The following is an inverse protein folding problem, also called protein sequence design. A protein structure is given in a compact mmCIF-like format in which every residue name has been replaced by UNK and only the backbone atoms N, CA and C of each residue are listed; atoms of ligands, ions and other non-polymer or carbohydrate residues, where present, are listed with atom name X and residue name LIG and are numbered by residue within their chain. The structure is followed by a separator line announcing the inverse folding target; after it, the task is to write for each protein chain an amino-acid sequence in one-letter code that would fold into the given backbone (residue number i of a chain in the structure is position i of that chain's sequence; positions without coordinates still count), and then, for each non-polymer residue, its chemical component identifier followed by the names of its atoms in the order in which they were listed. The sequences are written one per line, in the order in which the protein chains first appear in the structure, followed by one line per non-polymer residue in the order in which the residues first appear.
data_IF_019244189144
#
_entry.id   IF_019244189144
#
_cell.length_a   1.000
_cell.length_b   1.000
_cell.length_c   1.000
_cell.angle_alpha   90.00
_cell.angle_beta   90.00
_cell.angle_gamma   90.00
#
_symmetry.space_group_name_H-M   'P 1'
#
loop_
_entity.id
_entity.type
_entity.pdbx_description
1 polymer ?
#
# COMPACT_ATOMS: atom_id res chain seq x y z
N UNK A 1 -10.59 2.74 -21.62
CA UNK A 1 -10.17 1.58 -20.88
C UNK A 1 -10.08 2.17 -19.41
N UNK A 2 -10.84 1.69 -18.64
CA UNK A 2 -11.10 2.26 -17.15
C UNK A 2 -9.78 1.52 -16.04
N UNK A 3 -9.36 2.85 -15.44
CA UNK A 3 -8.26 1.97 -14.65
C UNK A 3 -8.61 2.35 -13.07
N UNK A 4 -9.66 1.57 -12.97
CA UNK A 4 -10.45 1.61 -11.60
C UNK A 4 -10.40 0.38 -10.96
N UNK A 5 -9.90 -0.51 -11.94
CA UNK A 5 -9.82 -2.06 -11.76
C UNK A 5 -8.51 -2.39 -11.80
N UNK A 6 -8.23 -3.52 -10.58
CA UNK A 6 -6.81 -4.35 -10.38
C UNK A 6 -7.00 -5.51 -10.74
N UNK A 7 -5.98 -6.07 -11.19
CA UNK A 7 -5.68 -7.35 -11.35
C UNK A 7 -6.17 -8.15 -12.86
N UNK A 8 -5.79 -9.75 -12.54
CA UNK A 8 -6.55 -10.62 -13.91
C UNK A 8 -7.43 -11.70 -13.45
N UNK A 9 -7.10 -12.42 -12.25
CA UNK A 9 -8.32 -13.64 -12.03
C UNK A 9 -8.70 -13.26 -10.79
N UNK A 10 -7.62 -12.46 -9.59
CA UNK A 10 -8.55 -12.08 -8.48
C UNK A 10 -8.33 -9.97 -8.90
N UNK A 11 -9.50 -10.26 -9.11
CA UNK A 11 -9.66 -8.40 -9.09
C UNK A 11 -10.13 -7.85 -8.29
N UNK A 12 -9.76 -6.30 -8.59
CA UNK A 12 -10.51 -5.42 -7.70
C UNK A 12 -10.86 -3.89 -8.20
N UNK A 13 -12.80 -3.75 -8.14
CA UNK A 13 -12.59 -2.40 -8.40
C UNK A 13 -12.74 -1.49 -7.66
N UNK A 14 -12.42 -0.45 -7.44
CA UNK A 14 -12.36 0.22 -6.45
C UNK A 14 -13.52 1.78 -6.69
N UNK A 15 -14.66 2.30 -6.01
CA UNK A 15 -15.60 3.53 -6.08
C UNK A 15 -15.78 4.44 -5.15
N UNK A 16 -16.30 5.41 -5.11
CA UNK A 16 -16.35 6.44 -4.44
C UNK A 16 -15.64 7.55 -4.09
N UNK A 17 -15.93 8.61 -4.05
CA UNK A 17 -15.13 10.02 -3.32
C UNK A 17 -15.04 9.99 -1.82
N UNK A 18 -13.96 10.91 -1.46
CA UNK A 18 -13.64 10.77 -0.06
C UNK A 18 -14.45 11.66 0.47
N UNK A 19 -15.32 12.42 -0.07
CA UNK A 19 -16.54 13.06 0.88
C UNK A 19 -18.06 13.29 0.09
N UNK A 20 -18.08 11.59 -0.90
CA UNK A 20 -19.19 11.04 -1.15
C UNK A 20 -19.83 10.45 -0.21
N UNK A 21 -21.29 9.81 -0.58
CA UNK A 21 -22.29 8.82 0.62
C UNK A 21 -20.84 7.75 1.38
N UNK A 22 -20.20 7.21 0.13
CA UNK A 22 -19.52 5.72 0.50
C UNK A 22 -18.33 5.80 -0.23
N UNK A 23 -17.58 4.73 0.08
CA UNK A 23 -16.45 4.36 -0.66
C UNK A 23 -16.85 3.07 -0.72
N UNK A 24 -16.18 2.34 -1.58
CA UNK A 24 -16.66 0.56 -1.90
C UNK A 24 -15.69 0.36 -2.33
N UNK A 25 -15.97 -1.50 -2.83
CA UNK A 25 -14.98 -2.22 -4.07
C UNK A 25 -15.39 -3.10 -3.91
N UNK A 26 -15.22 -3.96 -5.57
CA UNK A 26 -15.72 -4.96 -5.72
C UNK A 26 -14.66 -6.21 -5.65
N UNK A 27 -14.52 -7.02 -5.18
CA UNK A 27 -13.51 -8.00 -5.18
C UNK A 27 -14.09 -9.49 -6.50
N UNK A 28 -13.74 -9.50 -7.23
CA UNK A 28 -14.06 -10.88 -8.09
C UNK A 28 -12.73 -11.86 -8.13
N UNK A 29 -13.09 -13.11 -8.54
CA UNK A 29 -12.41 -14.12 -8.61
C UNK A 29 -11.64 -14.83 -7.22
N UNK A 30 -12.29 -14.49 -5.66
CA UNK A 30 -11.96 -14.65 -4.29
C UNK A 30 -12.55 -16.26 -5.07
N UNK A 31 -11.59 -17.19 -4.48
CA UNK A 31 -12.02 -18.90 -4.51
C UNK A 31 -13.10 -18.54 -3.10
N UNK A 32 -14.15 -19.73 -3.55
CA UNK A 32 -15.21 -20.47 -2.71
C UNK A 32 -14.61 -20.55 -1.37
N UNK A 33 -15.36 -20.96 -0.35
CA UNK A 33 -15.08 -21.24 1.22
C UNK A 33 -14.05 -20.64 2.07
N UNK A 34 -13.75 -19.92 2.04
CA UNK A 34 -12.54 -18.95 3.09
C UNK A 34 -14.18 -18.06 4.09
N UNK A 35 -13.37 -18.32 4.62
CA UNK A 35 -13.87 -17.94 6.27
C UNK A 35 -14.06 -16.23 6.08
N UNK A 36 -15.10 -15.77 6.14
CA UNK A 36 -14.89 -13.90 5.92
C UNK A 36 -16.40 -13.53 6.77
N UNK A 37 -15.82 -12.79 7.51
CA UNK A 37 -17.26 -11.72 8.35
C UNK A 37 -17.07 -10.64 8.54
N UNK A 38 -17.23 -9.48 8.58
CA UNK A 38 -17.15 -7.45 8.69
C UNK A 38 -16.08 -7.77 9.82
N UNK A 39 -15.79 -8.62 10.60
CA UNK A 39 -14.88 -8.63 11.58
C UNK A 39 -13.36 -8.16 11.33
N UNK A 40 -13.29 -9.04 10.18
CA UNK A 40 -12.15 -9.89 9.66
C UNK A 40 -11.02 -8.42 9.40
N UNK A 41 -11.77 -7.21 8.97
CA UNK A 41 -11.48 -6.11 8.44
C UNK A 41 -11.17 -5.26 9.51
N UNK A 42 -11.37 -4.89 10.53
CA UNK A 42 -11.61 -4.39 11.95
C UNK A 42 -9.69 -3.76 12.10
N UNK A 43 -9.12 -4.42 12.26
CA UNK A 43 -7.89 -4.74 12.53
C UNK A 43 -6.67 -4.00 11.38
N UNK A 44 -7.18 -4.24 10.25
CA UNK A 44 -6.12 -3.89 9.51
C UNK A 44 -6.62 -2.36 8.61
N UNK A 45 -7.56 -1.93 8.93
CA UNK A 45 -8.69 -0.46 8.47
C UNK A 45 -7.94 0.29 9.90
N UNK A 46 -8.20 -0.53 11.13
CA UNK A 46 -8.06 0.66 12.02
C UNK A 46 -5.77 0.95 12.01
N UNK A 47 -5.23 0.15 11.52
CA UNK A 47 -3.91 0.24 11.02
C UNK A 47 -3.72 1.20 10.29
N UNK A 48 -4.46 1.24 9.29
CA UNK A 48 -4.43 2.56 8.33
C UNK A 48 -5.50 3.86 8.49
N UNK A 49 -6.77 3.81 9.40
CA UNK A 49 -6.91 4.87 9.84
C UNK A 49 -6.54 6.12 10.23
N UNK A 50 -6.63 7.28 10.01
CA UNK A 50 -6.27 8.33 11.00
C UNK A 50 -6.72 8.72 11.93
N UNK A 51 -6.69 9.46 13.17
CA UNK A 51 -6.57 9.32 14.66
C UNK A 51 -5.98 8.46 15.39
N UNK A 52 -5.48 7.61 15.25
CA UNK A 52 -3.96 6.08 15.79
C UNK A 52 -3.37 6.32 16.38
N UNK A 53 -3.17 7.94 16.33
CA UNK A 53 -2.04 8.85 17.24
C UNK A 53 -2.04 10.13 17.36
N UNK A 54 -1.71 10.74 17.96
CA UNK A 54 -1.35 12.15 18.10
C UNK A 54 -0.66 12.82 16.55
N UNK A 55 0.32 11.94 16.12
CA UNK A 55 1.29 12.37 14.81
C UNK A 55 0.45 12.21 13.23
N UNK A 56 -1.01 11.89 13.36
CA UNK A 56 -1.56 11.19 12.01
C UNK A 56 -3.07 12.30 12.05
N UNK A 57 -3.51 12.40 11.21
CA UNK A 57 -4.65 13.47 11.11
C UNK A 57 -5.78 13.39 12.16
N UNK A 58 -6.34 14.56 12.71
CA UNK A 58 -7.42 14.13 13.59
C UNK A 58 -8.97 13.32 13.31
N UNK A 59 -9.16 13.47 11.66
CA UNK A 59 -9.91 13.18 11.55
C UNK A 59 -10.50 11.89 12.06
N UNK A 60 -11.78 11.11 12.36
CA UNK A 60 -11.90 9.85 13.08
C UNK A 60 -13.24 9.34 12.05
N UNK A 61 -12.98 8.60 11.31
CA UNK A 61 -14.06 7.54 10.90
C UNK A 61 -13.66 6.43 11.43
N UNK A 62 -15.08 5.68 11.75
CA UNK A 62 -15.31 4.03 12.47
C UNK A 62 -15.35 3.52 10.78
N UNK A 63 -14.48 3.07 10.48
CA UNK A 63 -14.40 2.37 8.99
C UNK A 63 -14.86 1.11 8.77
N UNK A 64 -16.24 0.81 9.34
CA UNK A 64 -17.04 -0.06 9.24
C UNK A 64 -17.10 -0.58 7.84
N UNK A 65 -17.17 -1.95 7.85
CA UNK A 65 -17.33 -2.75 6.34
C UNK A 65 -18.95 -3.45 6.31
N UNK A 66 -19.62 -3.04 5.49
CA UNK A 66 -20.67 -3.80 5.24
C UNK A 66 -19.88 -4.68 3.98
N UNK A 67 -20.77 -5.62 4.11
CA UNK A 67 -20.22 -7.14 3.16
C UNK A 67 -21.77 -6.74 2.31
N UNK A 68 -22.24 -6.72 1.11
CA UNK A 68 -23.31 -6.44 0.61
C UNK A 68 -23.37 -8.12 -0.40
N UNK A 69 -22.24 -8.77 -0.91
CA UNK A 69 -22.69 -9.78 -1.54
C UNK A 69 -21.47 -10.46 -1.75
N UNK A 70 -21.58 -11.79 -2.15
CA UNK A 70 -20.35 -12.82 -2.00
C UNK A 70 -20.28 -13.42 -0.87
N UNK A 71 -20.48 -13.30 0.06
CA UNK A 71 -20.86 -14.29 1.29
C UNK A 71 -21.87 -14.74 1.74
N UNK A 72 -21.91 -16.29 2.65
CA UNK A 72 -23.17 -17.28 2.53
C UNK A 72 -23.00 -17.59 3.87
N UNK A 73 -22.95 -17.68 5.06
CA UNK A 73 -23.20 -18.71 6.26
C UNK A 73 -21.53 -18.57 6.88
N UNK A 74 -20.92 -16.74 6.50
CA UNK A 74 -20.08 -16.54 6.56
C UNK A 74 -18.49 -16.91 5.75
N UNK A 75 -18.80 -17.51 4.81
CA UNK A 75 -18.23 -17.90 4.07
C UNK A 75 -17.98 -17.62 2.31
N UNK A 76 -16.98 -17.30 1.66
CA UNK A 76 -16.81 -16.96 0.47
C UNK A 76 -17.81 -17.52 -0.80
N UNK A 77 -18.45 -17.23 -1.45
CA UNK A 77 -19.18 -18.39 -2.54
C UNK A 77 -18.87 -18.54 -3.89
N UNK A 78 -17.36 -17.94 -4.05
CA UNK A 78 -16.88 -17.80 -5.39
C UNK A 78 -17.64 -16.64 -6.28
N UNK A 79 -18.53 -16.04 -5.90
CA UNK A 79 -19.12 -14.65 -6.73
C UNK A 79 -18.58 -13.21 -6.22
N UNK A 80 -18.65 -12.14 -7.01
CA UNK A 80 -18.29 -11.01 -6.72
C UNK A 80 -18.47 -10.89 -4.73
N UNK A 81 -17.72 -10.10 -4.44
CA UNK A 81 -17.37 -9.69 -3.05
C UNK A 81 -18.03 -8.46 -3.11
N UNK A 82 -18.77 -7.88 -2.86
CA UNK A 82 -19.33 -6.22 -3.06
C UNK A 82 -18.99 -5.54 -1.08
N UNK A 83 -17.94 -4.66 -0.93
CA UNK A 83 -17.41 -4.26 0.27
C UNK A 83 -17.85 -2.66 0.35
N UNK A 84 -18.70 -1.87 1.28
CA UNK A 84 -19.04 -0.52 1.40
C UNK A 84 -18.70 -0.06 2.55
N UNK A 85 -18.00 1.49 2.80
CA UNK A 85 -18.49 2.03 4.08
C UNK A 85 -18.65 3.08 3.84
N UNK A 86 -19.87 3.56 4.33
CA UNK A 86 -20.32 4.95 5.19
C UNK A 86 -19.37 6.23 5.07
N UNK A 87 -19.22 7.11 4.47
CA UNK A 87 -18.52 8.94 4.95
C UNK A 87 -19.50 9.35 6.09
N UNK A 88 -19.11 9.46 7.05
CA UNK A 88 -19.68 9.90 8.20
C UNK A 88 -19.34 11.06 9.00
N UNK A 89 -17.97 11.33 8.84
CA UNK A 89 -17.36 12.69 8.76
C UNK A 89 -16.66 13.57 7.70
N UNK A 90 -18.04 14.58 6.71
CA UNK A 90 -18.23 15.05 5.83
C UNK A 90 -18.28 16.32 6.09
N UNK A 91 -17.10 17.45 6.25
CA UNK A 91 -17.14 18.79 6.24
C UNK A 91 -17.12 19.65 5.12
N UNK A 92 -18.11 19.84 4.23
CA UNK A 92 -18.27 19.88 2.76
C UNK A 92 -17.79 21.58 2.66
N UNK A 93 -17.88 22.25 4.29
CA UNK A 93 -18.05 23.42 3.95
C UNK A 93 -16.33 24.14 3.81
N UNK A 94 -15.05 23.45 4.33
CA UNK A 94 -13.85 23.75 4.03
C UNK A 94 -13.34 23.57 2.94
N UNK A 95 -14.40 23.49 1.59
CA UNK A 95 -13.55 23.25 0.55
C UNK A 95 -14.43 24.02 -0.34
N UNK A 96 -15.39 25.15 -0.11
CA UNK A 96 -15.49 26.14 -1.09
C UNK A 96 -14.75 26.75 -2.22
N UNK A 97 -13.05 26.95 -1.29
CA UNK A 97 -12.66 28.11 -1.67
C UNK A 97 -11.42 27.11 -3.01
N UNK A 98 -11.43 26.47 -2.43
CA UNK A 98 -10.27 24.98 -3.07
C UNK A 98 -11.18 25.04 -4.47
N UNK A 99 -12.18 25.03 -4.96
CA UNK A 99 -13.29 24.96 -6.21
C UNK A 99 -12.44 25.55 -6.99
N UNK A 100 -11.82 26.98 -7.05
CA UNK A 100 -11.30 27.87 -7.96
C UNK A 100 -9.95 28.10 -7.93
N UNK A 101 -9.31 26.89 -7.05
CA UNK A 101 -7.41 27.05 -6.99
C UNK A 101 -6.75 25.75 -7.50
N UNK A 102 -5.59 25.89 -7.47
CA UNK A 102 -5.18 24.54 -7.75
C UNK A 102 -4.01 24.52 -6.14
N UNK A 103 -3.96 23.81 -5.54
CA UNK A 103 -3.05 23.38 -4.97
C UNK A 103 -1.47 22.99 -5.26
N UNK A 104 -0.40 23.62 -4.71
CA UNK A 104 0.52 23.25 -4.95
C UNK A 104 1.13 21.88 -4.81
N UNK A 105 1.56 20.75 -5.96
CA UNK A 105 1.79 19.40 -5.20
C UNK A 105 0.98 18.52 -4.98
N UNK A 106 -0.68 18.77 -5.48
CA UNK A 106 -1.75 18.35 -5.21
C UNK A 106 -2.03 17.64 -7.32
N UNK A 107 -2.97 16.86 -7.16
CA UNK A 107 -3.79 16.60 -8.10
C UNK A 107 -4.99 17.43 -9.26
N UNK A 108 -4.76 18.49 -8.02
CA UNK A 108 -6.19 19.55 -8.87
C UNK A 108 -5.79 19.87 -10.08
N UNK A 109 -4.56 20.15 -10.49
CA UNK A 109 -4.51 20.80 -12.00
C UNK A 109 -4.29 19.82 -12.91
N UNK A 110 -4.20 18.44 -12.76
CA UNK A 110 -3.95 17.24 -13.74
C UNK A 110 -5.57 16.83 -13.66
N UNK A 111 -6.01 16.69 -12.71
CA UNK A 111 -7.72 16.38 -12.99
C UNK A 111 -8.18 17.15 -13.27
N UNK A 112 -8.23 18.39 -13.87
CA UNK A 112 -8.95 20.10 -14.17
C UNK A 112 -8.52 19.45 -15.56
N UNK A 113 -7.36 19.50 -16.05
CA UNK A 113 -7.13 19.03 -18.05
C UNK A 113 -7.28 18.16 -17.90
N UNK A 114 -7.50 16.63 -17.45
CA UNK A 114 -8.14 15.45 -17.73
C UNK A 114 -8.89 15.04 -18.06
N UNK A 115 -10.15 15.58 -16.89
CA UNK A 115 -11.63 15.19 -17.34
C UNK A 115 -12.28 16.60 -17.34
N UNK A 116 -11.82 18.07 -17.39
CA UNK A 116 -12.37 19.43 -17.66
C UNK A 116 -13.07 19.56 -16.65
N UNK A 117 -13.68 18.69 -15.10
CA UNK A 117 -14.44 18.82 -13.71
C UNK A 117 -13.11 17.98 -12.85
N UNK A 118 -14.00 18.53 -11.66
CA UNK A 118 -13.24 18.39 -10.38
C UNK A 118 -14.36 18.81 -9.42
N UNK A 119 -14.26 17.21 -8.87
CA UNK A 119 -14.88 17.23 -7.39
C UNK A 119 -13.70 17.79 -6.29
N UNK A 120 -14.11 19.19 -5.47
CA UNK A 120 -12.92 19.70 -4.68
C UNK A 120 -13.02 19.66 -3.37
N UNK A 121 -14.51 18.52 -3.26
CA UNK A 121 -14.56 17.87 -1.56
C UNK A 121 -13.40 17.03 -1.35
N UNK A 122 -12.53 17.55 -0.54
CA UNK A 122 -11.63 16.45 -0.16
C UNK A 122 -10.65 15.48 -0.74
N UNK A 123 -11.11 16.08 -2.17
CA UNK A 123 -10.24 15.43 -3.58
C UNK A 123 -10.30 14.65 -4.18
N UNK A 124 -11.85 14.27 -3.91
CA UNK A 124 -12.51 13.15 -4.46
C UNK A 124 -11.82 12.06 -4.90
N UNK A 125 -11.60 11.30 -5.81
CA UNK A 125 -11.04 9.96 -5.96
C UNK A 125 -9.42 10.28 -5.94
N UNK A 126 -8.84 11.50 -5.82
CA UNK A 126 -7.45 11.56 -5.58
C UNK A 126 -7.26 11.74 -4.18
N UNK A 127 -8.16 11.52 -3.46
CA UNK A 127 -7.49 11.34 -2.30
C UNK A 127 -7.11 10.15 -1.59
N UNK A 128 -6.26 10.27 -0.32
CA UNK A 128 -5.96 8.92 0.11
C UNK A 128 -6.83 7.99 0.82
N UNK A 129 -8.41 8.41 0.97
CA UNK A 129 -9.46 7.50 1.35
C UNK A 129 -9.91 6.80 0.89
N UNK A 130 -9.63 6.38 -0.66
CA UNK A 130 -9.62 5.33 -1.22
C UNK A 130 -9.02 4.21 -1.03
N UNK A 131 -8.09 4.70 -0.46
CA UNK A 131 -6.79 3.26 -0.08
C UNK A 131 -7.65 2.08 0.80
N UNK A 132 -8.41 2.99 1.91
CA UNK A 132 -9.37 2.35 2.41
C UNK A 132 -10.04 0.87 1.87
N UNK A 133 -10.53 1.53 0.91
CA UNK A 133 -11.29 -0.57 0.15
C UNK A 133 -10.05 -0.65 -0.96
N UNK A 134 -8.41 -0.64 -0.65
CA UNK A 134 -7.53 -1.23 -1.26
C UNK A 134 -6.92 -2.72 -0.09
N UNK A 135 -6.71 -1.60 1.02
CA UNK A 135 -6.76 -2.28 2.23
C UNK A 135 -7.76 -3.31 2.77
N UNK A 136 -9.51 -3.17 2.59
CA UNK A 136 -9.87 -4.10 2.88
C UNK A 136 -10.30 -5.25 2.03
N UNK A 137 -9.76 -5.00 0.31
CA UNK A 137 -9.50 -6.04 -0.36
C UNK A 137 -8.48 -7.03 -0.36
N UNK A 138 -7.10 -6.45 0.52
CA UNK A 138 -5.90 -6.52 0.89
C UNK A 138 -6.54 -7.75 2.09
N UNK A 139 -7.06 -7.36 3.14
CA UNK A 139 -7.35 -8.07 4.14
C UNK A 139 -8.09 -9.84 3.65
N UNK A 140 -8.84 -9.81 2.15
CA UNK A 140 -9.23 -11.16 2.26
C UNK A 140 -8.33 -11.67 0.74
N UNK A 141 -7.36 -10.97 0.61
CA UNK A 141 -6.14 -11.77 -0.14
C UNK A 141 -4.97 -12.22 1.07
N UNK A 142 -4.79 -11.35 1.96
CA UNK A 142 -3.65 -11.92 3.00
C UNK A 142 -4.25 -13.26 3.63
N UNK A 143 -5.66 -13.64 4.23
CA UNK A 143 -6.31 -14.34 4.80
C UNK A 143 -6.13 -15.72 3.58
N UNK A 144 -6.87 -15.41 2.57
CA UNK A 144 -6.69 -16.82 1.65
C UNK A 144 -4.98 -17.14 1.39
N UNK A 145 -4.31 -16.52 1.33
CA UNK A 145 -2.75 -16.44 0.94
C UNK A 145 -2.21 -17.28 2.18
N UNK A 146 -2.48 -16.87 3.40
CA UNK A 146 -2.10 -17.59 4.76
C UNK A 146 -2.56 -18.34 4.61
N UNK A 147 -3.52 -18.77 4.62
CA UNK A 147 -4.96 -20.38 5.30
C UNK A 147 -3.71 -21.13 3.67
N UNK A 148 -3.49 -21.03 2.88
CA UNK A 148 -3.33 -21.97 1.74
C UNK A 148 -2.01 -21.66 1.48
N UNK A 149 -1.22 -21.18 1.56
CA UNK A 149 0.20 -21.13 1.53
C UNK A 149 1.12 -21.05 2.40
N UNK A 150 0.68 -20.16 3.67
CA UNK A 150 1.77 -20.05 5.09
C UNK A 150 2.27 -18.61 4.92
N UNK A 151 1.70 -18.44 3.41
CA UNK A 151 2.35 -16.51 2.88
C UNK A 151 1.92 -15.74 3.76
N UNK A 152 3.20 -15.07 4.53
CA UNK A 152 2.69 -13.59 5.51
C UNK A 152 3.36 -12.36 4.67
N UNK A 153 2.53 -11.24 4.93
CA UNK A 153 3.00 -10.22 4.04
C UNK A 153 2.68 -9.24 5.40
N UNK A 154 4.02 -8.34 5.46
CA UNK A 154 4.31 -7.52 6.61
C UNK A 154 5.09 -6.37 6.39
N UNK A 155 4.86 -5.65 6.77
CA UNK A 155 5.88 -3.75 6.13
C UNK A 155 6.27 -3.61 7.50
N UNK A 156 6.76 -2.09 7.36
CA UNK A 156 7.37 -1.29 8.37
C UNK A 156 7.80 0.03 7.74
N UNK A 157 7.90 1.06 8.93
CA UNK A 157 8.77 2.38 7.87
C UNK A 157 10.04 2.28 8.31
N UNK A 158 10.79 2.51 7.05
CA UNK A 158 12.14 2.05 7.39
C UNK A 158 13.18 3.29 7.09
N UNK A 159 12.28 4.37 6.69
CA UNK A 159 13.19 5.64 6.92
C UNK A 159 11.97 7.35 7.11
N UNK A 160 12.01 8.06 7.52
CA UNK A 160 11.39 9.10 8.26
C UNK A 160 12.22 10.50 8.24
N UNK A 161 11.98 10.95 7.01
CA UNK A 161 13.44 12.00 6.62
C UNK A 161 14.55 11.58 6.81
N UNK A 162 15.35 12.17 7.43
CA UNK A 162 16.94 11.76 7.35
C UNK A 162 17.30 10.60 8.44
N UNK A 163 16.15 10.26 9.54
CA UNK A 163 16.23 9.06 10.12
C UNK A 163 15.84 7.61 9.43
N UNK A 164 17.10 7.12 9.82
CA UNK A 164 16.78 5.39 9.92
C UNK A 164 16.98 4.45 10.93
N UNK A 165 16.58 3.11 11.11
CA UNK A 165 16.82 2.38 12.31
C UNK A 165 18.13 2.09 12.59
N UNK A 166 18.07 2.45 13.75
CA UNK A 166 19.31 1.92 14.61
C UNK A 166 19.56 0.82 14.97
N UNK A 167 18.52 -0.32 14.56
CA UNK A 167 18.05 -2.02 15.41
C UNK A 167 16.89 -1.75 14.39
N UNK A 168 16.64 -3.83 14.12
CA UNK A 168 15.40 -4.19 13.63
C UNK A 168 14.93 -5.29 14.62
N UNK A 169 13.52 -5.12 14.73
CA UNK A 169 12.53 -6.54 15.76
C UNK A 169 11.39 -6.35 15.13
N UNK A 170 11.40 -7.18 14.63
CA UNK A 170 9.46 -7.33 13.70
C UNK A 170 8.79 -6.96 15.43
N UNK A 171 8.88 -8.05 16.17
CA UNK A 171 8.44 -7.71 17.27
C UNK A 171 7.40 -6.40 17.76
N UNK A 172 8.19 -5.43 17.87
CA UNK A 172 8.00 -4.03 18.36
C UNK A 172 7.20 -3.40 17.18
N UNK A 173 7.22 -3.47 16.27
CA UNK A 173 6.80 -2.92 14.53
C UNK A 173 4.94 -2.73 14.88
N UNK A 174 4.52 -3.35 15.41
CA UNK A 174 2.57 -3.08 15.67
C UNK A 174 2.40 -2.55 17.25
N UNK A 175 3.69 -2.38 18.02
CA UNK A 175 3.42 -1.81 19.54
C UNK A 175 3.70 -0.23 19.20
N UNK A 176 4.62 0.12 17.91
CA UNK A 176 3.93 1.73 18.21
C UNK A 176 3.69 2.27 17.52
N UNK A 177 3.28 3.87 17.14
CA UNK A 177 1.99 4.51 16.03
C UNK A 177 2.87 4.39 14.80
N UNK A 178 4.55 4.57 14.37
CA UNK A 178 5.15 4.76 13.48
C UNK A 178 5.37 3.44 12.57
N UNK A 179 4.78 2.42 12.78
CA UNK A 179 5.85 0.64 12.24
C UNK A 179 6.90 0.83 12.18
N UNK A 180 7.65 1.16 13.35
CA UNK A 180 9.06 1.67 13.49
C UNK A 180 9.54 0.16 13.99
N UNK A 181 10.64 -0.31 13.70
CA UNK A 181 11.49 -1.69 13.85
C UNK A 181 12.54 -1.48 14.94
N UNK A 182 12.36 -0.15 15.65
CA UNK A 182 13.50 -0.02 16.86
C UNK A 182 12.56 1.03 18.02
N UNK A 183 12.09 0.03 18.92
CA UNK A 183 11.22 0.98 20.24
C UNK A 183 12.03 2.34 20.66
N UNK A 184 13.42 2.31 20.87
CA UNK A 184 14.10 3.13 21.48
C UNK A 184 14.42 4.29 20.81
N UNK A 185 14.58 4.32 19.39
CA UNK A 185 14.05 5.69 18.48
C UNK A 185 12.67 6.22 18.84
N UNK A 186 11.40 5.78 19.23
CA UNK A 186 10.61 6.05 18.58
C UNK A 186 10.25 7.42 19.82
N UNK A 187 10.83 7.92 20.72
CA UNK A 187 10.97 9.04 21.23
C UNK A 187 11.32 10.22 20.09
N UNK A 188 12.28 10.19 19.21
CA UNK A 188 13.09 10.68 18.33
C UNK A 188 12.17 10.92 17.47
N UNK A 189 11.36 9.71 17.02
CA UNK A 189 10.21 10.36 15.65
C UNK A 189 9.50 10.92 16.39
N UNK A 190 9.10 10.76 17.31
CA UNK A 190 7.71 11.76 18.21
C UNK A 190 8.28 13.12 18.24
N UNK A 191 9.35 13.56 18.74
CA UNK A 191 10.41 14.69 18.53
C UNK A 191 9.96 15.30 17.28
N UNK A 192 10.58 14.76 16.48
CA UNK A 192 10.42 15.27 14.99
C UNK A 192 9.77 15.62 14.50
N UNK A 193 8.76 14.94 14.67
CA UNK A 193 6.96 14.92 14.18
C UNK A 193 6.34 16.03 14.65
N UNK A 194 6.44 16.38 16.00
CA UNK A 194 6.30 17.18 16.61
C UNK A 194 6.72 18.78 16.16
N UNK A 195 7.90 18.72 15.85
CA UNK A 195 8.52 19.66 15.03
C UNK A 195 8.32 20.18 13.67
N UNK A 196 8.13 19.23 13.05
CA UNK A 196 7.48 19.26 11.63
C UNK A 196 5.78 20.27 11.72
N UNK A 197 5.26 19.25 12.51
CA UNK A 197 4.01 19.87 12.64
C UNK A 197 3.93 21.28 13.24
N UNK A 198 4.75 21.68 14.34
CA UNK A 198 4.60 23.42 15.02
C UNK A 198 5.46 24.11 14.12
N UNK A 199 6.23 23.66 12.67
CA UNK A 199 6.78 24.32 11.45
C UNK A 199 5.85 24.52 10.39
N UNK A 200 4.71 23.72 10.65
CA UNK A 200 3.71 23.73 9.52
C UNK A 200 4.10 23.11 8.32
N UNK A 201 5.51 22.45 8.25
CA UNK A 201 5.91 21.28 6.94
C UNK A 201 5.66 19.73 7.24
N UNK A 202 6.54 19.26 6.07
CA UNK A 202 5.73 17.57 6.30
C UNK A 202 7.57 17.05 5.47
N UNK A 203 7.12 15.77 5.86
CA UNK A 203 8.51 15.18 5.62
C UNK A 203 8.09 13.73 4.97
N UNK A 204 8.92 13.50 3.95
CA UNK A 204 9.07 11.91 3.38
C UNK A 204 9.45 11.00 3.94
N UNK A 205 8.86 9.60 3.40
CA UNK A 205 9.24 8.26 4.10
C UNK A 205 9.85 7.30 3.69
N UNK A 206 10.19 6.15 3.46
CA UNK A 206 10.25 4.98 3.12
C UNK A 206 9.77 3.68 3.99
N UNK A 207 8.88 3.09 3.35
CA UNK A 207 8.38 1.77 3.92
C UNK A 207 8.80 0.58 3.52
N UNK A 208 9.06 -0.50 3.64
CA UNK A 208 9.83 -1.78 3.39
C UNK A 208 8.39 -2.75 3.56
N UNK A 209 8.19 -3.21 2.59
CA UNK A 209 7.49 -4.63 2.60
C UNK A 209 8.01 -6.11 2.24
N UNK A 210 7.80 -7.21 3.33
CA UNK A 210 8.00 -8.39 2.81
C UNK A 210 7.20 -9.53 3.20
N UNK A 211 7.46 -10.22 2.45
CA UNK A 211 6.66 -11.41 1.57
C UNK A 211 7.09 -12.36 2.10
N UNK A 212 6.72 -13.65 3.43
CA UNK A 212 7.14 -14.92 3.81
C UNK A 212 6.58 -15.84 2.64
N UNK A 213 7.34 -16.91 2.96
CA UNK A 213 7.00 -18.25 2.23
C UNK A 213 6.33 -18.24 0.76
N UNK A 214 6.36 -17.52 -0.08
CA UNK A 214 5.58 -17.44 -1.32
C UNK A 214 6.20 -18.20 -1.62
N UNK A 215 5.64 -19.09 -2.22
CA UNK A 215 6.46 -20.19 -3.17
C UNK A 215 7.05 -20.51 -4.83
N UNK A 216 7.68 -20.85 -4.56
CA UNK A 216 8.35 -20.57 -6.11
C UNK A 216 7.56 -20.41 -7.39
N UNK A 217 7.80 -19.89 -8.50
CA UNK A 217 6.93 -20.20 -9.84
C UNK A 217 5.81 -19.19 -9.59
N UNK A 218 5.51 -18.35 -8.87
CA UNK A 218 4.64 -17.22 -9.42
C UNK A 218 5.59 -16.28 -10.37
N UNK A 219 4.08 -15.64 -10.94
CA UNK A 219 5.31 -14.57 -12.31
C UNK A 219 5.45 -15.25 -13.14
N UNK A 220 5.78 -14.25 -14.55
CA UNK A 220 5.93 -14.42 -15.54
C UNK A 220 6.90 -14.13 -16.01
N UNK A 221 7.37 -14.50 -17.37
CA UNK A 221 8.98 -14.35 -17.98
C UNK A 221 8.96 -12.65 -18.85
N UNK A 222 8.14 -12.38 -19.01
CA UNK A 222 8.05 -11.28 -20.29
C UNK A 222 6.99 -10.22 -19.83
N UNK A 223 6.06 -10.56 -20.04
CA UNK A 223 4.90 -9.58 -19.52
C UNK A 223 3.92 -9.96 -18.03
N UNK A 224 3.66 -9.36 -17.10
CA UNK A 224 3.60 -9.46 -16.27
C UNK A 224 4.30 -10.66 -14.81
N UNK A 225 5.65 -9.77 -15.53
CA UNK A 225 6.44 -10.30 -14.23
C UNK A 225 6.27 -9.97 -12.58
N UNK A 226 6.64 -10.80 -12.11
CA UNK A 226 6.23 -10.41 -10.38
C UNK A 226 6.57 -9.23 -10.27
N UNK A 227 8.05 -8.75 -10.32
CA UNK A 227 8.53 -7.87 -10.00
C UNK A 227 7.67 -6.51 -10.54
N UNK A 228 7.71 -6.59 -11.81
CA UNK A 228 7.07 -5.60 -12.92
C UNK A 228 5.49 -5.13 -12.05
N UNK A 229 4.26 -6.59 -11.75
CA UNK A 229 3.52 -6.32 -11.36
C UNK A 229 3.30 -5.72 -9.89
N UNK A 230 4.12 -5.99 -8.94
CA UNK A 230 4.69 -5.25 -7.77
C UNK A 230 5.10 -3.92 -7.42
N UNK A 231 5.98 -3.60 -8.58
CA UNK A 231 6.32 -1.86 -8.89
C UNK A 231 4.83 -0.78 -9.43
N UNK A 232 4.27 -1.45 -10.24
CA UNK A 232 2.87 -1.07 -10.86
C UNK A 232 1.83 -1.14 -9.29
N UNK A 233 1.84 -1.63 -8.92
CA UNK A 233 0.70 -1.91 -7.76
C UNK A 233 1.57 -1.06 -6.71
N UNK A 234 2.65 -0.98 -6.35
CA UNK A 234 2.88 0.10 -4.84
C UNK A 234 3.24 1.50 -5.77
N UNK A 235 3.51 1.78 -7.06
CA UNK A 235 3.31 3.01 -7.60
C UNK A 235 1.79 3.62 -7.74
N UNK A 236 1.09 2.46 -7.77
CA UNK A 236 -0.43 3.48 -7.47
C UNK A 236 -0.73 3.93 -6.41
N UNK A 237 0.17 3.76 -5.44
CA UNK A 237 -0.46 4.40 -3.89
C UNK A 237 0.14 5.85 -3.74
N UNK A 238 -1.06 6.11 -3.61
CA UNK A 238 -0.68 7.85 -3.45
C UNK A 238 0.38 8.58 -2.79
N UNK A 239 1.28 9.59 -3.52
CA UNK A 239 2.02 9.82 -3.26
C UNK A 239 3.82 9.51 -3.15
N UNK A 240 3.53 7.90 -3.35
CA UNK A 240 4.99 6.97 -3.92
C UNK A 240 5.04 7.60 -5.14
N UNK A 241 6.69 7.66 -5.22
CA UNK A 241 7.67 7.83 -6.21
C UNK A 241 8.64 7.36 -6.67
N UNK A 242 9.12 6.32 -5.90
CA UNK A 242 9.78 5.35 -6.38
C UNK A 242 9.61 3.84 -5.60
N UNK A 243 9.86 2.85 -6.40
CA UNK A 243 9.72 1.18 -5.94
C UNK A 243 10.81 0.55 -6.20
N UNK A 244 11.41 -0.04 -5.29
CA UNK A 244 12.43 -0.74 -5.31
C UNK A 244 12.41 -2.23 -5.19
N UNK A 245 12.56 -3.58 -5.92
CA UNK A 245 12.61 -4.41 -5.14
C UNK A 245 14.09 -5.29 -5.05
N UNK A 246 14.04 -6.22 -3.79
CA UNK A 246 15.53 -6.44 -3.29
C UNK A 246 16.43 -5.51 -3.23
N UNK A 247 17.68 -4.92 -3.64
CA UNK A 247 18.95 -4.23 -3.80
C UNK A 247 18.57 -3.08 -4.69
N UNK A 248 17.66 -2.81 -5.45
CA UNK A 248 16.75 -1.61 -6.01
C UNK A 248 17.64 -1.04 -6.66
N UNK A 249 17.78 0.16 -6.20
CA UNK A 249 19.02 0.86 -6.98
C UNK A 249 20.57 1.22 -6.55
N UNK A 250 20.79 -0.16 -5.15
CA UNK A 250 22.26 -0.15 -4.35
C UNK A 250 22.71 -1.20 -6.02
N UNK A 251 21.66 -1.84 -6.10
CA UNK A 251 22.51 -2.87 -7.32
C UNK A 251 23.12 -2.44 -8.29
N UNK A 252 23.40 -1.27 -8.77
CA UNK A 252 24.13 -0.34 -9.57
C UNK A 252 25.33 -0.34 -9.11
N UNK A 253 26.03 -0.26 -7.49
CA UNK A 253 26.96 -0.04 -7.35
C UNK A 253 27.79 -1.86 -6.94
N UNK A 254 26.67 -2.88 -7.36
CA UNK A 254 27.58 -3.89 -7.53
C UNK A 254 27.62 -4.78 -8.75
N UNK A 255 29.53 -5.60 -7.81
CA UNK A 255 29.55 -6.68 -9.16
C UNK A 255 28.44 -7.98 -9.27
N UNK A 256 28.69 -8.47 -10.31
CA UNK A 256 27.84 -9.43 -10.84
C UNK A 256 28.07 -10.76 -9.52
N UNK A 257 29.38 -10.90 -8.96
CA UNK A 257 29.85 -11.78 -8.27
C UNK A 257 29.22 -11.68 -6.86
N UNK A 258 29.09 -10.04 -6.59
CA UNK A 258 28.06 -9.92 -5.08
C UNK A 258 26.95 -9.87 -5.20
N UNK A 259 25.95 -9.45 -6.26
CA UNK A 259 24.99 -9.33 -6.26
C UNK A 259 23.77 -11.05 -6.71
N UNK A 260 25.07 -11.85 -7.38
CA UNK A 260 24.19 -13.17 -7.21
C UNK A 260 23.55 -14.07 -6.12
N UNK A 261 22.84 -13.94 -6.36
CA UNK A 261 21.98 -14.91 -4.57
C UNK A 261 22.86 -16.67 -5.01
N UNK A 262 22.98 -17.18 -4.42
CA UNK A 262 23.99 -18.58 -4.83
C UNK A 262 22.95 -19.63 -4.35
N UNK A 263 22.83 -20.75 -4.96
CA UNK A 263 21.70 -21.54 -4.50
C UNK A 263 22.50 -23.04 -3.37
N UNK A 264 22.18 -23.44 -2.63
CA UNK A 264 22.90 -24.27 -1.85
C UNK A 264 22.13 -25.52 -1.73
N UNK A 265 21.88 -26.71 -1.17
CA UNK A 265 21.08 -27.77 -0.46
C UNK A 265 20.11 -27.13 0.47
N UNK A 266 20.92 -26.28 1.52
CA UNK A 266 20.55 -25.77 2.57
C UNK A 266 19.93 -24.40 1.95
N UNK A 267 19.40 -23.56 1.37
CA UNK A 267 18.68 -22.79 0.98
C UNK A 267 19.61 -21.84 0.13
N UNK A 268 19.40 -20.55 -0.12
CA UNK A 268 20.06 -19.33 -0.51
C UNK A 268 20.61 -19.08 0.66
N UNK A 269 22.14 -18.53 -0.12
CA UNK A 269 22.92 -17.30 0.78
C UNK A 269 22.25 -16.02 0.71
N UNK A 270 22.26 -15.47 -0.07
CA UNK A 270 21.84 -14.35 0.14
C UNK A 270 20.24 -13.63 -0.65
N UNK A 271 19.36 -12.76 -0.98
CA UNK A 271 18.71 -12.49 -1.46
C UNK A 271 19.03 -10.93 -2.61
N UNK A 272 19.47 -10.85 -2.75
CA UNK A 272 20.06 -9.16 -3.48
C UNK A 272 18.54 -8.65 -4.27
N UNK A 273 18.35 -9.71 -4.88
CA UNK A 273 17.16 -9.78 -6.12
C UNK A 273 15.58 -9.64 -5.36
N UNK A 274 15.73 -9.68 -4.07
CA UNK A 274 14.46 -9.68 -3.57
C UNK A 274 13.81 -10.84 -3.96
N UNK A 275 13.95 -11.45 -3.87
CA UNK A 275 12.60 -13.28 -4.04
C UNK A 275 12.49 -13.33 -5.47
N UNK A 276 12.81 -12.22 -6.31
CA UNK A 276 12.43 -13.11 -7.87
C UNK A 276 13.98 -12.59 -9.07
N UNK A 277 13.25 -13.86 -9.81
CA UNK A 277 14.85 -14.10 -10.81
C UNK A 277 13.64 -14.09 -11.66
N UNK A 278 14.05 -13.47 -13.14
CA UNK A 278 13.35 -13.40 -14.45
C UNK A 278 11.86 -13.47 -14.60
N UNK A 279 11.37 -12.39 -13.48
CA UNK A 279 10.20 -11.89 -13.28
C UNK A 279 8.82 -13.08 -12.70
N UNK A 280 9.80 -13.87 -12.14
CA UNK A 280 9.11 -15.56 -11.38
C UNK A 280 9.87 -15.61 -9.96
N UNK A 281 8.83 -15.76 -9.34
CA UNK A 281 9.43 -16.21 -7.52
C UNK A 281 10.54 -17.11 -7.33
N UNK A 282 11.17 -17.44 -6.37
CA UNK A 282 12.28 -18.15 -5.98
C UNK A 282 11.83 -18.61 -4.69
N UNK A 283 11.08 -18.60 -4.27
CA UNK A 283 10.74 -19.30 -2.85
C UNK A 283 11.12 -18.40 -1.93
N UNK A 284 12.40 -17.61 -1.70
CA UNK A 284 12.64 -16.66 -1.17
C UNK A 284 11.85 -15.70 -0.68
N UNK A 285 11.99 -14.93 0.42
CA UNK A 285 11.11 -13.66 0.56
C UNK A 285 10.86 -12.70 -0.01
N UNK A 286 9.94 -12.46 -0.64
CA UNK A 286 9.72 -11.45 -1.42
C UNK A 286 10.00 -10.07 -0.80
N UNK A 287 11.03 -9.10 -0.95
CA UNK A 287 11.32 -7.44 -0.55
C UNK A 287 10.88 -6.56 -1.66
N UNK A 288 9.99 -5.67 -1.05
CA UNK A 288 10.04 -4.47 -2.02
C UNK A 288 9.77 -3.32 -1.36
N UNK A 289 10.58 -2.18 -1.42
CA UNK A 289 10.14 -0.63 -0.88
C UNK A 289 9.48 0.34 -1.60
N UNK A 290 8.96 1.25 -0.71
CA UNK A 290 8.41 2.13 -1.71
C UNK A 290 8.92 3.64 -0.99
N UNK A 291 9.01 5.04 -1.78
CA UNK A 291 9.28 6.30 -1.58
C UNK A 291 8.24 6.83 -1.63
N UNK A 292 7.70 7.94 -0.65
CA UNK A 292 6.78 8.37 -0.60
C UNK A 292 7.31 9.86 -0.58
N UNK A 293 7.02 10.64 -1.28
CA UNK A 293 6.84 12.68 -1.18
C UNK A 293 6.41 12.76 0.37
N UNK A 294 6.77 14.21 0.35
CA UNK A 294 6.15 14.80 1.68
C UNK A 294 4.68 15.23 1.05
N UNK A 295 4.05 15.21 2.30
CA UNK A 295 2.45 15.79 2.15
C UNK A 295 1.96 17.33 1.48
N UNK A 296 1.69 17.44 0.52
CA UNK A 296 1.82 18.91 -0.66
C UNK A 296 0.75 19.75 0.06
N UNK A 297 0.24 19.09 1.67
CA UNK A 297 -0.70 19.75 2.39
C UNK A 297 -0.11 20.95 3.17
N UNK A 298 0.41 21.77 2.83
CA UNK A 298 1.59 22.71 4.32
C UNK A 298 0.53 24.29 4.27
N UNK A 299 0.62 24.61 5.87
CA UNK A 299 0.39 25.58 6.40
C UNK A 299 1.23 26.85 5.97
N UNK A 300 2.03 26.94 4.73
CA UNK A 300 2.97 27.43 4.44
C UNK A 300 2.30 28.32 3.42
N UNK A 301 2.00 29.51 2.79
CA UNK A 301 2.02 30.30 1.73
C UNK A 301 2.53 29.68 0.57
N UNK A 302 1.90 29.16 -0.72
CA UNK A 302 2.80 28.89 -1.51
C UNK A 302 1.94 29.19 -3.05
N UNK A 303 2.86 29.87 -4.10
CA UNK A 303 2.36 30.31 -5.12
C UNK A 303 2.01 29.59 -6.06
N UNK A 304 0.61 30.03 -6.24
CA UNK A 304 -0.53 28.96 -7.66
C UNK A 304 -1.19 29.95 -8.52
N UNK A 305 -1.88 29.22 -9.52
CA UNK A 305 -2.50 29.70 -9.94
C UNK A 305 -4.26 29.27 -9.59
N UNK A 306 -5.53 29.78 -10.04
CA UNK A 306 -6.89 29.74 -10.29
C UNK A 306 -7.34 29.44 -11.21
N UNK A 307 -8.42 28.79 -11.44
CA UNK A 307 -8.84 28.21 -12.83
C UNK A 307 -9.25 29.10 -13.79
N UNK A 308 -9.10 30.64 -13.84
CA UNK A 308 -8.66 31.43 -14.12
C UNK A 308 -7.00 31.72 -15.28
N UNK A 309 -6.03 31.07 -14.51
CA UNK A 309 -4.88 31.54 -14.82
C UNK A 309 -4.18 32.29 -13.99
N UNK A 310 -5.04 33.28 -13.00
CA UNK A 310 -4.70 34.02 -11.97
C UNK A 310 -3.89 33.29 -11.29
N UNK A 311 -2.85 34.52 -11.05
CA UNK A 311 -1.04 34.32 -10.25
C UNK A 311 -2.19 34.62 -8.20
N UNK A 312 -2.32 33.57 -7.71
CA UNK A 312 -2.77 33.52 -6.38
C UNK A 312 -1.56 32.69 -5.12
N UNK A 313 -1.65 32.80 -4.10
CA UNK A 313 -1.01 32.57 -2.50
C UNK A 313 -2.07 31.42 -2.17
N UNK A 314 -1.47 30.44 -2.31
CA UNK A 314 -2.59 29.39 -1.43
C UNK A 314 -1.93 28.68 -0.27
N UNK A 315 -2.60 29.17 0.94
CA UNK A 315 -2.50 28.64 2.32
C UNK A 315 -3.76 26.77 2.09
N UNK A 316 -3.19 25.72 2.42
CA UNK A 316 -3.57 24.46 2.44
C UNK A 316 -4.10 24.81 4.10
N UNK A 317 -5.39 24.84 4.44
CA UNK A 317 -6.55 24.64 5.70
C UNK A 317 -6.88 23.07 5.74
N UNK A 318 -6.61 23.12 7.10
CA UNK A 318 -7.42 21.80 7.28
C UNK A 318 -6.44 20.51 8.33
N UNK A 319 -7.06 19.49 8.41
CA UNK A 319 -6.17 18.19 9.31
C UNK A 319 -5.52 17.30 8.20
N UNK A 320 -3.95 17.26 8.35
CA UNK A 320 -3.24 16.98 6.96
C UNK A 320 -2.26 15.77 8.16
N UNK A 321 -1.68 15.12 7.88
CA UNK A 321 -0.88 14.30 8.60
C UNK A 321 0.49 14.86 7.21
N UNK A 322 1.63 14.97 8.98
CA UNK A 322 3.23 15.38 8.75
C UNK A 322 3.94 14.47 7.59
N UNK A 323 3.06 13.30 7.35
CA UNK A 323 4.33 12.13 6.59
C UNK A 323 2.82 11.62 6.63
N UNK A 324 2.83 11.12 5.60
CA UNK A 324 2.11 9.77 4.98
C UNK A 324 2.14 8.00 5.28
N UNK A 325 3.80 8.21 5.08
CA UNK A 325 4.37 6.96 4.91
C UNK A 325 3.84 6.00 6.22
N UNK A 326 3.78 6.28 7.38
CA UNK A 326 3.19 5.69 8.61
C UNK A 326 1.78 4.92 8.06
N UNK A 327 1.02 5.70 7.34
CA UNK A 327 -0.51 4.76 6.97
C UNK A 327 -0.55 4.48 5.63
N UNK A 328 1.06 4.44 4.76
CA UNK A 328 0.96 3.73 3.36
C UNK A 328 2.04 2.57 4.26
N UNK A 329 2.14 1.88 5.02
CA UNK A 329 2.61 1.04 5.75
C UNK A 329 1.76 -0.36 5.47
N UNK A 330 0.25 -0.67 6.04
CA UNK A 330 -1.23 -1.34 5.66
C UNK A 330 -1.22 -1.39 4.15
N UNK A 331 -1.18 -0.09 3.56
CA UNK A 331 -1.53 0.28 2.32
C UNK A 331 -0.34 -1.06 1.19
N UNK A 332 0.66 -0.31 1.70
CA UNK A 332 2.21 -1.36 0.75
C UNK A 332 1.71 -2.65 0.85
N UNK A 333 1.52 -3.20 2.40
CA UNK A 333 1.07 -4.61 2.42
C UNK A 333 0.14 -5.19 1.80
N UNK A 334 -0.90 -4.28 1.92
CA UNK A 334 -1.96 -5.00 1.44
C UNK A 334 -1.60 -4.79 -0.60
N UNK A 335 -1.34 -4.34 -1.16
CA UNK A 335 -0.72 -4.27 -2.39
C UNK A 335 -0.15 -5.26 -2.98
N UNK A 336 0.96 -6.02 -1.87
CA UNK A 336 1.48 -6.53 -2.35
C UNK A 336 0.80 -8.32 -2.17
N UNK A 337 -0.09 -8.53 -1.44
CA UNK A 337 -1.05 -9.49 -1.16
C UNK A 337 -1.82 -9.18 -2.40
N UNK A 338 -2.66 -8.53 -3.00
CA UNK A 338 -2.98 -8.29 -4.03
C UNK A 338 -2.44 -8.70 -5.10
N UNK A 339 -1.32 -8.21 -5.67
CA UNK A 339 -0.26 -8.69 -6.34
C UNK A 339 -0.25 -10.31 -6.65
N UNK A 340 0.14 -10.83 -5.06
CA UNK A 340 0.48 -12.15 -4.91
C UNK A 340 -0.86 -13.03 -5.07
N UNK A 341 -1.98 -12.81 -4.43
CA UNK A 341 -2.89 -13.41 -4.75
C UNK A 341 -3.61 -13.89 -6.33
N UNK A 342 -3.54 -12.92 -7.22
CA UNK A 342 -3.46 -12.48 -8.71
C UNK A 342 -2.71 -13.45 -8.84
N UNK A 343 -1.49 -13.51 -8.89
CA UNK A 343 -0.32 -14.38 -9.37
C UNK A 343 -0.44 -16.07 -8.63
N UNK A 344 -1.18 -16.07 -7.84
CA UNK A 344 -1.03 -17.65 -6.97
C UNK A 344 -2.25 -17.99 -7.99
N UNK A 345 -3.38 -17.36 -8.18
CA UNK A 345 -4.19 -17.64 -9.20
C UNK A 345 -3.97 -18.32 -10.51
N UNK A 346 -3.09 -17.30 -11.09
CA UNK A 346 -2.68 -17.78 -12.39
C UNK A 346 -1.66 -18.57 -12.30
N UNK A 347 -0.74 -18.97 -11.45
CA UNK A 347 -0.26 -19.80 -11.75
C UNK A 347 -1.02 -21.26 -11.35
N UNK A 348 -1.95 -21.08 -10.44
CA UNK A 348 -2.39 -22.53 -10.15
C UNK A 348 -3.53 -22.90 -11.59
N UNK A 349 -4.04 -21.89 -12.25
CA UNK A 349 -4.79 -21.70 -13.32
C UNK A 349 -3.78 -22.60 -14.80
N UNK A 350 -2.57 -22.00 -14.92
CA UNK A 350 -2.13 -22.61 -15.54
C UNK A 350 -0.91 -24.09 -15.31
N UNK A 351 -0.19 -23.92 -14.33
CA UNK A 351 0.75 -24.54 -13.75
C UNK A 351 0.28 -25.25 -12.75
N UNK A 352 -0.82 -25.69 -12.25
CA UNK A 352 -1.18 -26.03 -11.35
C UNK A 352 -0.94 -28.34 -11.44
N UNK A 353 -0.99 -28.23 -12.53
CA UNK A 353 -0.77 -29.62 -12.20
C UNK A 353 1.35 -30.03 -12.48
N UNK A 354 1.86 -28.65 -12.74
CA UNK A 354 3.43 -28.78 -12.57
C UNK A 354 4.14 -29.37 -11.71
N UNK A 355 4.88 -30.50 -11.61
CA UNK A 355 5.70 -30.75 -10.74
C UNK A 355 7.45 -31.44 -11.40
N UNK A 356 7.99 -31.24 -10.15
CA UNK A 356 9.35 -30.95 -10.40
C UNK A 356 10.25 -32.65 -9.52
N UNK A 357 11.54 -32.86 -10.15
CA UNK A 357 12.12 -34.07 -9.64
C UNK A 357 12.59 -33.05 -8.21
N UNK A 358 13.59 -32.47 -8.59
CA UNK A 358 14.46 -31.23 -7.48
C UNK A 358 13.80 -31.09 -6.60
N UNK A 359 14.15 -31.27 -5.64
CA UNK A 359 13.99 -30.56 -4.01
C UNK A 359 13.54 -29.00 -3.94
N UNK A 360 12.14 -28.81 -2.92
CA UNK A 360 12.53 -27.48 -3.20
C UNK A 360 13.55 -26.96 -1.95
N UNK A 361 14.14 -26.40 -2.44
CA UNK A 361 15.14 -25.45 -1.33
C UNK A 361 14.92 -24.46 -0.01
N UNK A 362 15.19 -24.11 0.73
CA UNK A 362 15.07 -23.24 1.96
C UNK A 362 14.96 -21.92 1.10
N UNK A 363 14.42 -21.03 1.47
CA UNK A 363 14.25 -19.76 1.11
C UNK A 363 15.87 -18.54 1.45
N UNK A 364 15.71 -19.54 2.80
CA UNK A 364 17.49 -18.70 3.37
C UNK A 364 18.03 -19.78 4.07
N UNK A 365 18.94 -19.57 4.09
CA UNK A 365 20.01 -20.88 5.33
C UNK A 365 19.64 -20.52 6.57
N UNK A 366 19.19 -20.81 7.19
CA UNK A 366 18.93 -20.83 8.65
C UNK A 366 20.15 -20.62 9.90
N UNK A 367 20.23 -19.06 9.80
CA UNK A 367 21.32 -18.64 10.45
C UNK A 367 22.07 -19.07 11.96
#
# INVERSE_FOLDING_TARGET
VSSNSFGKLFTVTTFGESHGPAIGCVIDGCPPGLALDASEFAHDLQRRATGRSRHTSARREADEIEILSGVYEGRTTGTPIALLIRNTDQRSKDYSSIGQQFRPGHADYSYWHKYGIRDPRGGGRSSARETTMRVAAGVVARKWLRERFGVTVRGHLSQLGEITPAGFDWNVVEDNPFFWPHAAQVPELEAYMDALRKSGDSVGARVDVVADNVPPGWGEPIYGKLDGELAAALMSINAVKGVEIGDGFASALQKGTEHRDLLTPQGFASNHAGGILGGISTGQPVTASIVLKPTSSLRLPGASLDTEGNVIDVVTTGRHDPCVGIRATPIAEAMVALVLMDQALRHRAQCGDVGTVTPRIPGQIDG
#
